data_IF_267623860785
#
_entry.id   IF_267623860785
#
_cell.length_a   1.000
_cell.length_b   1.000
_cell.length_c   1.000
_cell.angle_alpha   90.00
_cell.angle_beta   90.00
_cell.angle_gamma   90.00
#
_symmetry.space_group_name_H-M   'P 1'
#
loop_
_entity.id
_entity.type
_entity.pdbx_description
1 polymer ?
#
# COMPACT_ATOMS: atom_id res chain seq x y z
N UNK A 1 -4.59 30.76 -6.20
CA UNK A 1 -4.03 29.52 -6.88
C UNK A 1 -4.69 28.01 -6.26
N UNK A 2 -5.59 28.06 -7.13
CA UNK A 2 -6.41 26.66 -6.88
C UNK A 2 -5.77 25.14 -6.27
N UNK A 3 -6.12 24.85 -5.24
CA UNK A 3 -6.40 23.61 -5.20
C UNK A 3 -8.02 23.07 -5.41
N UNK A 4 -7.76 22.80 -6.63
CA UNK A 4 -8.81 21.73 -7.13
C UNK A 4 -9.54 20.78 -6.38
N UNK A 5 -10.33 20.45 -5.83
CA UNK A 5 -10.77 19.43 -4.90
C UNK A 5 -10.37 18.32 -5.98
N UNK A 6 -9.90 16.95 -5.32
CA UNK A 6 -9.33 15.89 -6.21
C UNK A 6 -10.68 15.08 -6.47
N UNK A 7 -11.20 14.89 -7.63
CA UNK A 7 -12.48 13.66 -7.32
C UNK A 7 -12.63 12.85 -6.98
N UNK A 8 -13.81 12.83 -5.89
CA UNK A 8 -13.80 11.48 -5.48
C UNK A 8 -14.25 10.25 -6.19
N UNK A 9 -13.39 9.67 -6.35
CA UNK A 9 -13.57 8.35 -7.28
C UNK A 9 -11.86 8.16 -8.38
N UNK A 10 -10.97 8.94 -8.41
CA UNK A 10 -10.02 8.56 -8.55
C UNK A 10 -8.71 7.98 -7.60
N UNK A 11 -8.31 6.21 -7.07
CA UNK A 11 -7.44 6.49 -6.49
C UNK A 11 -6.57 6.76 -7.32
N UNK A 12 -5.33 7.84 -6.41
CA UNK A 12 -3.84 8.22 -6.67
C UNK A 12 -3.43 6.83 -7.07
N UNK A 13 -1.82 7.37 -7.51
CA UNK A 13 -0.85 6.27 -7.91
C UNK A 13 -0.30 5.55 -6.55
N UNK A 14 0.05 6.18 -5.80
CA UNK A 14 1.12 6.29 -4.64
C UNK A 14 -0.26 5.37 -3.56
N UNK A 15 -1.25 5.86 -3.67
CA UNK A 15 -2.29 4.47 -2.73
C UNK A 15 -2.34 3.71 -3.71
N UNK A 16 -2.70 3.60 -4.72
CA UNK A 16 -2.44 1.93 -5.52
C UNK A 16 -0.99 1.37 -5.60
N UNK A 17 0.04 2.22 -5.16
CA UNK A 17 1.11 1.37 -4.76
C UNK A 17 1.14 0.78 -3.75
N UNK A 18 1.05 1.55 -2.89
CA UNK A 18 0.49 1.15 -1.42
C UNK A 18 -0.31 -0.05 -0.85
N UNK A 19 -1.35 -0.32 -1.92
CA UNK A 19 -2.24 -1.20 -1.84
C UNK A 19 -1.65 -2.54 -2.28
N UNK A 20 -0.86 -2.22 -3.51
CA UNK A 20 -0.08 -2.79 -4.19
C UNK A 20 1.04 -3.93 -3.74
N UNK A 21 1.31 -3.18 -3.09
CA UNK A 21 2.43 -3.38 -1.71
C UNK A 21 2.24 -4.26 -0.83
N UNK A 22 1.40 -4.11 -0.07
CA UNK A 22 0.58 -4.80 0.91
C UNK A 22 0.09 -5.87 0.59
N UNK A 23 -0.70 -6.23 -0.37
CA UNK A 23 -1.09 -7.43 -1.08
C UNK A 23 0.02 -8.29 -1.14
N UNK A 24 0.88 -7.94 -2.07
CA UNK A 24 2.39 -8.66 -2.51
C UNK A 24 3.15 -8.96 -0.66
N UNK A 25 2.94 -8.73 0.17
CA UNK A 25 3.62 -8.78 1.43
C UNK A 25 2.33 -9.94 2.38
N UNK A 26 0.87 -9.90 2.00
CA UNK A 26 0.00 -10.47 2.43
C UNK A 26 0.29 -11.54 1.83
N UNK A 27 0.55 -12.03 0.00
CA UNK A 27 0.36 -13.12 -0.39
C UNK A 27 1.74 -13.71 -0.08
N UNK A 28 2.88 -13.28 0.14
CA UNK A 28 4.06 -14.04 0.35
C UNK A 28 4.27 -14.80 1.77
N UNK A 29 3.31 -14.02 2.89
CA UNK A 29 3.48 -14.68 4.13
C UNK A 29 2.55 -15.47 4.07
N UNK A 30 1.09 -15.84 3.06
CA UNK A 30 0.46 -16.61 3.21
C UNK A 30 0.92 -17.78 2.34
N UNK A 31 1.44 -17.52 1.50
CA UNK A 31 1.79 -18.71 -0.03
C UNK A 31 3.33 -19.27 1.18
N UNK A 32 4.17 -18.79 1.95
CA UNK A 32 4.98 -19.80 2.69
C UNK A 32 3.62 -20.25 3.58
N UNK A 33 3.32 -20.19 4.22
CA UNK A 33 2.23 -20.49 5.43
C UNK A 33 2.04 -21.85 4.36
N UNK A 34 1.46 -21.63 3.17
CA UNK A 34 0.61 -22.84 2.51
C UNK A 34 1.50 -23.96 1.92
N UNK A 35 2.70 -23.60 1.82
CA UNK A 35 3.84 -24.39 1.62
C UNK A 35 4.00 -25.81 2.44
N UNK A 36 4.07 -24.93 3.97
CA UNK A 36 3.91 -25.79 4.82
C UNK A 36 2.90 -26.92 5.62
N UNK A 37 2.04 -26.25 4.85
CA UNK A 37 0.56 -26.96 5.03
C UNK A 37 0.28 -27.62 3.50
N UNK A 38 0.88 -28.07 2.47
CA UNK A 38 0.70 -28.40 1.34
C UNK A 38 0.87 -29.73 1.46
N UNK A 39 -0.27 -30.59 1.51
CA UNK A 39 0.07 -32.13 1.48
C UNK A 39 0.57 -32.92 0.23
N UNK A 40 0.77 -32.21 -0.86
CA UNK A 40 1.32 -32.90 -1.78
C UNK A 40 2.42 -32.36 -2.60
N UNK A 41 3.31 -32.61 -3.32
CA UNK A 41 4.57 -32.23 -4.06
C UNK A 41 3.83 -30.86 -4.89
N UNK A 42 2.82 -31.14 -5.84
CA UNK A 42 2.38 -30.60 -6.99
C UNK A 42 1.66 -28.63 -6.47
N UNK A 43 0.93 -29.29 -5.20
CA UNK A 43 -0.02 -27.94 -4.16
C UNK A 43 1.32 -26.95 -3.83
N UNK A 44 2.44 -27.89 -3.21
CA UNK A 44 3.39 -27.42 -2.73
C UNK A 44 4.53 -26.54 -3.80
N UNK A 45 4.46 -26.97 -5.15
CA UNK A 45 5.30 -26.11 -5.90
C UNK A 45 4.41 -25.10 -6.65
N UNK A 46 3.26 -25.11 -6.54
CA UNK A 46 2.06 -23.88 -7.02
C UNK A 46 2.06 -22.63 -5.99
N UNK A 47 2.03 -22.96 -4.87
CA UNK A 47 2.68 -22.01 -3.60
C UNK A 47 3.87 -21.24 -3.35
N UNK A 48 5.29 -22.21 -3.98
CA UNK A 48 6.40 -21.65 -3.97
C UNK A 48 6.31 -21.01 -4.99
N UNK A 49 5.71 -20.84 -6.45
CA UNK A 49 5.32 -20.17 -7.96
C UNK A 49 4.79 -19.02 -6.86
N UNK A 50 4.09 -18.85 -6.04
CA UNK A 50 2.85 -17.92 -5.86
C UNK A 50 4.10 -16.94 -5.10
N UNK A 51 4.95 -17.47 -4.03
CA UNK A 51 5.80 -17.03 -3.41
C UNK A 51 7.26 -16.09 -3.97
N UNK A 52 7.47 -16.93 -5.06
CA UNK A 52 8.51 -16.34 -5.77
C UNK A 52 8.10 -14.88 -7.04
N UNK A 53 6.43 -14.85 -7.48
CA UNK A 53 5.88 -14.17 -8.22
C UNK A 53 6.12 -12.92 -7.19
N UNK A 54 5.12 -13.04 -5.70
CA UNK A 54 4.76 -11.86 -4.83
C UNK A 54 5.71 -11.26 -4.18
N UNK A 55 7.25 -12.09 -4.09
CA UNK A 55 8.55 -11.52 -4.02
C UNK A 55 8.91 -10.36 -5.06
N UNK A 56 8.59 -10.86 -6.09
CA UNK A 56 9.68 -10.26 -7.33
C UNK A 56 8.48 -8.92 -7.37
N UNK A 57 7.19 -8.90 -7.62
CA UNK A 57 6.98 -8.03 -7.11
C UNK A 57 6.50 -6.96 -5.67
N UNK A 58 6.84 -7.45 -5.12
CA UNK A 58 7.45 -6.60 -3.81
C UNK A 58 8.63 -5.53 -4.49
N UNK A 59 9.67 -6.33 -4.86
CA UNK A 59 11.03 -5.49 -5.48
C UNK A 59 10.56 -4.49 -6.26
N UNK A 60 9.94 -5.06 -7.39
CA UNK A 60 9.43 -3.93 -8.77
C UNK A 60 8.06 -3.12 -7.90
N UNK A 61 7.47 -3.29 -7.05
CA UNK A 61 6.59 -1.68 -6.49
C UNK A 61 7.81 -1.03 -5.06
N UNK A 62 8.31 -1.78 -4.84
CA UNK A 62 9.18 -0.65 -3.84
C UNK A 62 10.43 -0.03 -4.96
N UNK A 63 10.58 -0.40 -5.63
CA UNK A 63 11.75 0.36 -6.31
C UNK A 63 10.90 1.50 -7.15
N UNK A 64 9.80 1.53 -7.56
CA UNK A 64 8.37 2.33 -8.38
C UNK A 64 8.77 3.61 -7.01
N UNK A 65 7.96 2.50 -5.77
CA UNK A 65 7.79 3.91 -4.38
C UNK A 65 8.93 4.57 -4.14
N UNK A 66 10.27 3.66 -4.40
CA UNK A 66 11.41 4.46 -3.70
C UNK A 66 12.05 6.00 -4.96
N UNK A 67 11.63 5.15 -6.35
CA UNK A 67 11.99 6.24 -7.26
C UNK A 67 11.00 7.83 -7.54
N UNK A 68 9.55 7.29 -7.09
CA UNK A 68 8.71 7.99 -6.77
C UNK A 68 9.02 8.97 -5.20
N UNK A 69 9.62 9.07 -4.94
CA UNK A 69 9.71 9.35 -3.43
C UNK A 69 8.58 9.01 -2.17
N UNK A 70 7.87 7.49 -2.78
CA UNK A 70 6.76 7.68 -1.90
C UNK A 70 6.62 6.47 -0.81
N UNK A 71 7.95 6.12 -0.99
CA UNK A 71 8.58 5.14 0.63
C UNK A 71 9.75 5.63 0.57
N UNK A 72 10.58 5.40 1.52
CA UNK A 72 11.40 5.58 2.52
C UNK A 72 12.07 4.87 3.40
N UNK A 73 12.33 3.69 2.49
CA UNK A 73 13.00 2.84 3.54
C UNK A 73 14.11 2.58 4.39
N UNK A 74 14.71 3.83 3.91
CA UNK A 74 16.03 4.11 4.92
C UNK A 74 15.52 5.05 5.80
N UNK A 75 15.07 5.51 5.90
CA UNK A 75 14.77 6.77 6.62
C UNK A 75 14.82 6.56 8.80
N UNK A 76 15.08 6.87 9.76
CA UNK A 76 15.42 6.82 10.61
C UNK A 76 13.66 6.35 11.73
N UNK A 77 13.25 5.27 12.52
CA UNK A 77 12.06 5.00 12.53
C UNK A 77 11.39 6.08 13.04
N UNK A 78 12.02 7.37 13.73
CA UNK A 78 11.76 8.68 14.33
C UNK A 78 10.62 8.84 13.10
N UNK A 79 11.76 9.50 11.89
CA UNK A 79 11.67 9.85 10.64
C UNK A 79 10.40 9.11 9.93
N UNK A 80 10.20 8.03 10.28
CA UNK A 80 9.23 7.55 9.32
C UNK A 80 7.66 7.64 10.38
N UNK A 81 8.08 7.34 11.47
CA UNK A 81 6.84 7.87 12.76
C UNK A 81 6.21 9.19 12.31
N UNK A 82 6.94 9.75 12.13
CA UNK A 82 6.75 11.44 11.98
C UNK A 82 6.08 11.77 10.41
N UNK A 83 6.34 11.02 9.56
CA UNK A 83 6.06 11.25 8.18
C UNK A 83 4.58 10.21 8.15
N UNK A 84 4.79 9.11 9.03
CA UNK A 84 3.43 8.60 9.00
C UNK A 84 2.20 9.53 9.52
N UNK A 85 2.27 10.19 10.62
CA UNK A 85 1.37 11.11 11.30
C UNK A 85 1.47 11.99 10.23
N UNK A 86 1.79 12.76 10.00
CA UNK A 86 1.56 13.52 9.08
C UNK A 86 0.80 13.45 8.08
N UNK A 87 1.07 12.31 6.80
CA UNK A 87 -0.10 11.66 6.55
C UNK A 87 -1.33 11.46 7.05
N UNK A 88 -1.65 10.68 7.96
CA UNK A 88 -2.17 10.49 8.73
C UNK A 88 -3.35 11.94 9.21
N UNK A 89 -2.59 12.82 9.52
CA UNK A 89 -3.19 14.43 9.75
C UNK A 89 -3.44 14.82 8.23
N UNK A 90 -3.20 14.96 7.12
CA UNK A 90 -3.62 15.42 5.69
C UNK A 90 -4.81 14.55 5.48
N UNK A 91 -4.69 13.30 5.59
CA UNK A 91 -5.86 12.42 5.43
C UNK A 91 -7.46 12.90 6.46
N UNK A 92 -7.11 12.94 7.15
CA UNK A 92 -8.26 13.42 8.23
C UNK A 92 -8.64 14.96 7.95
N UNK A 93 -7.59 15.68 7.61
CA UNK A 93 -8.25 17.15 7.40
C UNK A 93 -8.93 17.64 5.97
N UNK A 94 -8.25 16.70 5.38
CA UNK A 94 -8.92 16.40 4.18
C UNK A 94 -10.33 15.82 4.04
N UNK A 95 -10.69 15.30 4.93
CA UNK A 95 -12.24 15.00 4.87
C UNK A 95 -13.07 15.86 6.00
N UNK A 96 -12.53 16.86 6.45
CA UNK A 96 -13.67 17.99 7.07
C UNK A 96 -13.83 18.99 6.00
N UNK A 97 -13.38 19.17 5.01
CA UNK A 97 -13.69 20.39 4.21
C UNK A 97 -14.75 19.60 3.07
N UNK A 98 -14.96 18.33 3.11
CA UNK A 98 -16.29 17.93 1.83
C UNK A 98 -17.55 17.73 2.97
N UNK A 99 -18.06 18.93 3.82
CA UNK A 99 -19.06 18.95 4.55
C UNK A 99 -19.74 20.34 4.10
N UNK A 100 -20.05 20.01 2.84
CA UNK A 100 -21.19 21.04 2.07
C UNK A 100 -22.22 21.76 3.38
N UNK A 101 -21.25 23.45 3.12
CA UNK A 101 -22.63 24.61 4.15
C UNK A 101 -23.75 24.46 3.37
N UNK A 102 -24.90 23.81 3.94
CA UNK A 102 -25.99 24.19 3.51
C UNK A 102 -27.32 22.82 3.70
N UNK A 103 -27.00 21.47 4.20
CA UNK A 103 -28.33 20.86 3.69
C UNK A 103 -28.68 20.73 5.44
N UNK A 104 -29.69 21.67 5.56
CA UNK A 104 -31.41 21.53 6.90
C UNK A 104 -31.42 20.51 6.43
N UNK A 105 -32.15 19.76 7.70
CA UNK A 105 -33.18 18.57 7.54
C UNK A 105 -34.70 19.43 7.33
#
# INVERSE_FOLDING_TARGET
MGVAGRPAGRLDDETVAHDLLSGAKMLSTTAASAIGEAATPQVKEFFSSCLRDATEDHGRIMQLMMSRGWYQPYASPEQQLANDVRKAEQALGGVTETREPGRTF
#
